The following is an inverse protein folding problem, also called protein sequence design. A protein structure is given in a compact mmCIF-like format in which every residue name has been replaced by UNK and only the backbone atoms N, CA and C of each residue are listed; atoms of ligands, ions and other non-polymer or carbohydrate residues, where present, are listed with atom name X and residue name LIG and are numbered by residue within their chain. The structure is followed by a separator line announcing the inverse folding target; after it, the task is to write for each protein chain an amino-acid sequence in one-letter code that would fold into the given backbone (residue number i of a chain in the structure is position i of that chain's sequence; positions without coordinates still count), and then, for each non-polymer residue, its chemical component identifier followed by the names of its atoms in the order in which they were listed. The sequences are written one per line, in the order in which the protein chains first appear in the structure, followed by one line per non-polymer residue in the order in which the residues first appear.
data_IF_924992088252
#
_entry.id   IF_924992088252
#
_cell.length_a   1.000
_cell.length_b   1.000
_cell.length_c   1.000
_cell.angle_alpha   90.00
_cell.angle_beta   90.00
_cell.angle_gamma   90.00
#
_symmetry.space_group_name_H-M   'P 1'
#
loop_
_entity.id
_entity.type
_entity.pdbx_description
1 polymer ?
#
# COMPACT_ATOMS: atom_id res chain seq x y z
N UNK A 1 -4.57 -10.71 -10.98
CA UNK A 1 -4.01 -10.65 -9.65
C UNK A 1 -3.70 -9.22 -9.49
N UNK A 2 -3.47 -9.56 -8.25
CA UNK A 2 -3.17 -8.24 -7.03
C UNK A 2 -1.41 -8.25 -6.36
N UNK A 3 -1.40 -6.82 -6.67
CA UNK A 3 0.03 -7.09 -6.21
C UNK A 3 0.24 -5.82 -5.30
N UNK A 4 1.11 -5.86 -4.21
CA UNK A 4 0.90 -4.47 -3.70
C UNK A 4 2.30 -4.16 -3.49
N UNK A 5 2.22 -2.50 -3.19
CA UNK A 5 3.89 -1.63 -3.51
C UNK A 5 4.57 -2.00 -1.98
N UNK A 6 4.15 -2.50 -0.97
CA UNK A 6 5.18 -2.90 0.44
C UNK A 6 4.95 -3.56 1.50
N UNK A 7 3.76 -3.13 2.07
CA UNK A 7 3.13 -3.81 3.08
C UNK A 7 2.56 -5.15 3.29
N UNK A 8 2.42 -6.07 2.11
CA UNK A 8 1.97 -6.71 2.11
C UNK A 8 2.41 -7.18 0.87
N UNK A 9 1.59 -8.93 0.36
CA UNK A 9 2.24 -9.88 -0.22
C UNK A 9 1.37 -10.07 -1.10
N UNK A 10 1.27 -10.56 -2.69
CA UNK A 10 2.60 -10.49 -3.09
C UNK A 10 2.85 -8.77 -3.65
N UNK A 11 4.59 -9.01 -3.74
CA UNK A 11 5.05 -7.72 -3.80
C UNK A 11 4.63 -7.23 -5.59
N UNK A 12 4.77 -5.87 -6.17
CA UNK A 12 4.50 -5.81 -7.87
C UNK A 12 5.57 -6.39 -8.26
N UNK A 13 6.67 -6.83 -8.64
CA UNK A 13 7.58 -7.08 -9.50
C UNK A 13 7.31 -8.69 -9.49
N UNK A 14 7.56 -9.33 -8.46
CA UNK A 14 7.25 -11.20 -8.07
C UNK A 14 5.86 -11.76 -8.63
N UNK A 15 5.02 -10.07 -8.34
CA UNK A 15 3.36 -10.50 -8.91
C UNK A 15 3.32 -10.53 -10.58
N UNK A 16 3.77 -9.32 -11.45
CA UNK A 16 3.91 -9.49 -12.64
C UNK A 16 4.87 -10.46 -13.02
N UNK A 17 5.65 -11.02 -12.42
CA UNK A 17 6.87 -12.20 -12.98
C UNK A 17 5.90 -13.70 -12.91
N UNK A 18 4.89 -13.32 -11.93
CA UNK A 18 3.94 -14.54 -12.01
C UNK A 18 3.15 -14.82 -12.56
N UNK A 19 2.13 -13.42 -13.22
CA UNK A 19 1.47 -13.02 -14.42
C UNK A 19 1.87 -13.11 -16.22
N UNK A 20 3.16 -13.03 -16.01
CA UNK A 20 3.98 -13.35 -17.30
C UNK A 20 3.74 -14.87 -17.83
N UNK A 21 3.72 -15.54 -16.71
CA UNK A 21 3.49 -17.11 -17.19
C UNK A 21 2.27 -17.49 -17.19
N UNK A 22 1.27 -16.50 -17.42
CA UNK A 22 0.11 -17.24 -17.24
C UNK A 22 -0.54 -17.42 -18.69
N UNK A 23 0.34 -16.59 -19.85
CA UNK A 23 0.10 -16.64 -21.19
C UNK A 23 -0.60 -15.33 -21.82
N UNK A 24 -0.94 -14.60 -21.06
CA UNK A 24 -1.61 -13.24 -21.67
C UNK A 24 -0.69 -12.57 -22.71
N UNK A 25 -1.60 -12.01 -23.73
CA UNK A 25 -0.59 -11.22 -24.59
C UNK A 25 0.00 -9.71 -24.24
N UNK A 26 -1.28 -8.96 -23.42
CA UNK A 26 -1.57 -8.26 -23.23
C UNK A 26 -1.79 -8.11 -21.84
N UNK A 27 -0.49 -6.98 -20.61
CA UNK A 27 -1.37 -6.97 -19.48
C UNK A 27 -1.22 -5.56 -18.91
N UNK A 28 -2.75 -5.13 -18.05
CA UNK A 28 -3.00 -4.06 -18.12
C UNK A 28 -2.44 -3.77 -16.86
N UNK A 29 -1.61 -2.83 -16.34
CA UNK A 29 -1.20 -2.68 -14.54
C UNK A 29 -2.04 -1.22 -14.58
N UNK A 30 -3.09 -1.71 -13.13
CA UNK A 30 -3.84 -0.18 -12.89
C UNK A 30 -3.54 0.03 -11.55
N UNK A 31 -2.53 1.11 -11.12
CA UNK A 31 -2.78 1.04 -9.72
C UNK A 31 -3.74 2.27 -8.89
N UNK A 32 -4.64 1.18 -7.77
CA UNK A 32 -5.28 1.53 -7.22
C UNK A 32 -5.41 2.63 -6.04
N UNK A 33 -4.27 3.80 -6.60
CA UNK A 33 -4.44 5.08 -5.83
C UNK A 33 -4.89 5.84 -6.05
N UNK A 34 -5.18 7.15 -5.06
CA UNK A 34 -5.71 8.46 -5.29
C UNK A 34 -4.56 9.37 -5.31
N UNK A 35 -3.59 9.47 -5.14
CA UNK A 35 -2.28 10.18 -5.10
C UNK A 35 -1.23 9.96 -5.95
N UNK A 36 -0.41 10.32 -6.53
CA UNK A 36 0.80 10.60 -7.31
C UNK A 36 1.81 10.34 -6.15
N UNK A 37 2.87 9.62 -7.02
CA UNK A 37 4.69 10.27 -5.55
C UNK A 37 5.21 8.60 -5.74
N UNK A 38 5.87 8.74 -5.06
CA UNK A 38 7.03 7.69 -5.11
C UNK A 38 6.63 5.99 -5.21
N UNK A 39 5.82 5.58 -4.51
CA UNK A 39 4.81 4.61 -4.71
C UNK A 39 4.14 4.22 -6.10
N UNK A 40 3.76 4.87 -6.66
CA UNK A 40 3.06 5.10 -8.18
C UNK A 40 4.46 4.73 -9.28
N UNK A 41 5.59 5.74 -9.29
CA UNK A 41 6.52 5.75 -9.89
C UNK A 41 7.62 4.22 -9.75
N UNK A 42 7.48 3.55 -8.35
CA UNK A 42 8.06 2.14 -8.40
C UNK A 42 7.14 1.33 -8.73
N UNK A 43 5.73 1.20 -8.84
CA UNK A 43 5.02 0.45 -9.52
C UNK A 43 5.06 0.28 -11.00
N UNK A 44 5.13 1.72 -11.77
CA UNK A 44 6.10 1.86 -13.04
C UNK A 44 7.01 1.03 -13.68
N UNK A 45 8.06 1.71 -11.98
CA UNK A 45 9.34 1.29 -13.04
C UNK A 45 9.43 -0.24 -12.55
N UNK A 46 8.89 -0.88 -11.57
CA UNK A 46 9.18 -2.34 -11.59
C UNK A 46 8.66 -3.03 -13.15
N UNK A 47 7.21 -2.24 -13.62
CA UNK A 47 6.37 -3.26 -14.75
C UNK A 47 7.11 -3.03 -15.76
N UNK A 48 7.94 -1.77 -16.15
CA UNK A 48 9.06 -1.65 -17.32
C UNK A 48 10.00 -2.79 -17.02
N UNK A 49 11.13 -2.78 -15.94
CA UNK A 49 11.79 -3.84 -15.77
C UNK A 49 11.29 -5.33 -16.34
N UNK A 50 9.79 -5.31 -15.59
CA UNK A 50 9.12 -6.77 -16.53
C UNK A 50 9.20 -6.95 -17.51
N UNK A 51 8.45 -5.77 -18.40
CA UNK A 51 8.58 -5.70 -19.29
C UNK A 51 9.75 -5.40 -20.45
N UNK A 52 10.70 -5.44 -20.21
CA UNK A 52 11.90 -5.34 -20.94
C UNK A 52 12.68 -6.96 -20.94
N UNK A 53 11.80 -7.91 -19.99
CA UNK A 53 12.28 -8.96 -19.47
C UNK A 53 11.66 -10.12 -20.39
N UNK A 54 10.17 -9.72 -20.59
CA UNK A 54 8.78 -10.15 -21.47
C UNK A 54 8.22 -9.73 -22.31
N UNK A 55 9.34 -9.37 -24.12
CA UNK A 55 9.11 -7.81 -25.27
C UNK A 55 7.91 -9.45 -25.85
N UNK A 56 7.37 -9.91 -25.72
CA UNK A 56 5.79 -10.33 -26.47
C UNK A 56 5.36 -10.55 -25.71
N UNK A 57 4.98 -9.92 -24.53
CA UNK A 57 3.68 -8.94 -23.87
C UNK A 57 3.56 -7.57 -24.10
N UNK A 58 2.47 -7.28 -24.40
CA UNK A 58 2.37 -5.71 -24.09
C UNK A 58 1.73 -5.43 -22.75
N UNK A 59 2.73 -4.78 -22.44
CA UNK A 59 2.23 -3.83 -21.13
C UNK A 59 1.56 -2.21 -20.94
N UNK A 60 0.25 -2.47 -20.74
CA UNK A 60 -0.06 -1.03 -20.63
C UNK A 60 -0.01 -0.72 -18.86
N UNK A 61 0.32 1.02 -19.15
CA UNK A 61 0.22 1.39 -17.60
C UNK A 61 -0.69 1.86 -17.59
N UNK A 62 -1.55 1.74 -17.16
CA UNK A 62 -3.33 2.79 -17.01
C UNK A 62 -2.68 3.72 -15.58
N UNK A 63 -3.31 5.16 -15.88
CA UNK A 63 -3.14 5.95 -14.28
C UNK A 63 -3.74 5.57 -13.37
N UNK A 64 -3.62 6.16 -12.74
CA UNK A 64 -4.12 6.05 -11.26
C UNK A 64 -5.70 6.26 -11.23
N UNK A 65 -6.27 6.27 -10.05
CA UNK A 65 -7.77 6.73 -10.02
C UNK A 65 -7.50 8.21 -9.87
N UNK A 66 -6.84 9.16 -9.00
CA UNK A 66 -6.92 10.42 -9.11
C UNK A 66 -8.39 11.12 -9.05
N UNK A 67 -8.44 12.49 -9.51
CA UNK A 67 -9.92 12.73 -9.55
C UNK A 67 -10.77 12.60 -10.23
N UNK A 68 -10.63 11.03 -10.59
CA UNK A 68 -11.80 10.58 -11.29
C UNK A 68 -13.05 10.89 -10.88
N UNK A 69 -14.28 11.23 -11.96
CA UNK A 69 -15.42 11.84 -11.35
C UNK A 69 -16.21 10.53 -10.84
N UNK A 70 -15.94 9.56 -10.75
CA UNK A 70 -16.55 8.35 -9.76
C UNK A 70 -16.47 8.63 -8.25
N UNK A 71 -14.81 8.59 -8.46
CA UNK A 71 -14.32 8.87 -7.07
C UNK A 71 -14.71 9.89 -6.75
N UNK A 72 -14.73 11.24 -7.01
CA UNK A 72 -15.53 12.19 -6.88
C UNK A 72 -17.02 11.96 -6.18
N UNK A 73 -17.59 11.42 -7.09
CA UNK A 73 -19.60 10.97 -6.48
C UNK A 73 -19.46 10.00 -5.64
N UNK A 74 -17.90 9.61 -5.22
CA UNK A 74 -18.49 8.13 -3.81
C UNK A 74 -17.96 9.31 -3.16
N UNK A 75 -17.27 9.81 -2.64
CA UNK A 75 -16.94 10.70 -1.70
C UNK A 75 -18.16 11.46 -1.88
N UNK A 76 -18.07 12.53 -2.56
CA UNK A 76 -19.63 13.12 -2.05
C UNK A 76 -20.78 12.21 -1.52
N UNK A 77 -21.30 10.96 -2.02
CA UNK A 77 -21.83 10.37 -1.60
C UNK A 77 -21.53 9.95 -0.06
N UNK A 78 -20.47 9.56 -0.09
CA UNK A 78 -20.21 9.65 1.81
C UNK A 78 -20.54 10.53 2.88
N UNK A 79 -20.29 12.00 2.11
CA UNK A 79 -20.44 12.69 2.85
C UNK A 79 -22.05 13.15 3.20
N UNK A 80 -22.63 12.95 1.95
CA UNK A 80 -24.31 13.19 2.36
C UNK A 80 -24.85 11.69 3.03
N UNK A 81 -24.49 10.67 3.02
CA UNK A 81 -24.42 9.57 3.85
C UNK A 81 -24.11 9.89 5.82
N UNK A 82 -23.54 10.62 5.79
CA UNK A 82 -23.07 11.16 7.31
C UNK A 82 -23.61 12.01 7.37
N UNK A 83 -24.41 12.91 6.45
CA UNK A 83 -26.07 13.99 7.37
C UNK A 83 -27.30 12.99 7.37
N UNK A 84 -26.76 12.14 6.96
CA UNK A 84 -28.57 11.16 7.06
C UNK A 84 -28.40 9.59 7.88
N UNK A 85 -27.13 10.13 8.36
CA UNK A 85 -26.50 8.87 9.83
C UNK A 85 -26.70 7.10 9.26
N UNK A 86 -26.57 7.41 7.90
CA UNK A 86 -26.75 5.92 6.66
C UNK A 86 -24.76 5.73 6.36
N UNK A 87 -24.53 6.01 6.69
CA UNK A 87 -22.81 5.86 6.38
C UNK A 87 -22.75 4.29 7.06
N UNK A 88 -23.03 3.30 7.11
CA UNK A 88 -22.47 1.74 6.94
C UNK A 88 -21.03 1.95 6.57
N UNK A 89 -19.87 2.44 7.43
CA UNK A 89 -18.79 2.26 7.20
C UNK A 89 -18.12 0.96 6.84
N UNK A 90 -18.01 0.53 5.39
CA UNK A 90 -17.96 -1.01 5.27
C UNK A 90 -16.86 -1.67 6.24
N UNK A 91 -16.37 -1.46 7.55
CA UNK A 91 -15.88 -1.77 8.53
C UNK A 91 -15.94 -3.09 8.68
N UNK A 92 -16.38 -3.81 8.27
CA UNK A 92 -16.52 -5.58 8.65
C UNK A 92 -15.78 -5.90 9.26
N UNK A 93 -14.28 -5.56 9.07
CA UNK A 93 -13.00 -6.25 10.01
C UNK A 93 -12.75 -5.12 10.58
N UNK A 94 -13.07 -3.97 10.69
CA UNK A 94 -12.61 -3.07 12.05
C UNK A 94 -12.91 -3.59 13.36
N UNK A 95 -12.07 -3.77 14.24
CA UNK A 95 -12.30 -3.89 15.70
C UNK A 95 -13.01 -3.19 16.50
N UNK A 96 -13.11 -1.76 16.35
CA UNK A 96 -14.16 -1.05 16.65
C UNK A 96 -15.62 -0.81 16.24
N UNK A 97 -16.03 -1.97 15.16
CA UNK A 97 -17.47 -2.38 14.27
C UNK A 97 -17.95 -4.23 14.51
N UNK A 98 -16.91 -4.90 14.64
CA UNK A 98 -16.71 -6.10 14.12
C UNK A 98 -16.41 -6.70 15.12
N UNK A 99 -16.92 -7.59 15.75
CA UNK A 99 -16.73 -8.32 17.07
C UNK A 99 -14.81 -8.90 16.03
N UNK A 100 -13.80 -8.92 16.71
CA UNK A 100 -12.49 -9.57 16.41
C UNK A 100 -11.90 -10.02 17.63
N UNK A 101 -11.72 -11.40 17.67
CA UNK A 101 -10.70 -11.96 18.59
C UNK A 101 -10.10 -11.34 19.43
N UNK A 102 -9.89 -11.20 20.33
CA UNK A 102 -8.29 -10.75 20.92
C UNK A 102 -8.78 -8.76 21.15
N UNK A 103 -9.85 -8.71 20.87
CA UNK A 103 -10.26 -7.05 20.49
C UNK A 103 -11.98 -6.50 21.29
N UNK A 104 -11.74 -7.11 21.75
CA UNK A 104 -13.70 -7.82 22.29
C UNK A 104 -13.77 -6.37 22.97
N UNK A 105 -12.97 -5.62 23.78
CA UNK A 105 -13.27 -4.25 24.54
C UNK A 105 -13.37 -2.94 23.93
N UNK A 106 -12.41 -3.83 22.71
CA UNK A 106 -12.61 -2.11 21.18
C UNK A 106 -13.56 -1.86 20.75
N UNK A 107 -14.95 -2.65 20.83
CA UNK A 107 -16.48 -2.51 19.58
C UNK A 107 -16.65 -1.76 20.17
N UNK A 108 -17.12 -1.01 19.25
CA UNK A 108 -17.86 0.42 19.98
C UNK A 108 -16.85 1.58 20.23
N UNK A 109 -15.97 1.97 20.67
CA UNK A 109 -15.12 2.77 21.02
C UNK A 109 -14.82 3.42 19.80
N UNK A 110 -14.96 5.00 19.53
CA UNK A 110 -14.33 6.10 18.86
C UNK A 110 -12.89 4.95 17.87
N UNK A 111 -12.91 5.20 16.93
CA UNK A 111 -11.67 4.96 16.09
C UNK A 111 -10.33 6.26 16.08
N UNK A 112 -9.48 5.95 16.45
CA UNK A 112 -8.36 6.81 17.23
C UNK A 112 -7.41 5.92 15.92
N UNK A 113 -6.61 6.86 15.17
CA UNK A 113 -4.98 6.76 14.69
C UNK A 113 -3.90 6.43 15.53
N UNK A 114 -3.62 4.87 15.07
CA UNK A 114 -2.75 4.25 15.54
C UNK A 114 -1.12 4.34 14.81
N UNK A 115 -0.98 4.82 14.00
CA UNK A 115 0.01 4.69 12.92
C UNK A 115 1.02 6.64 12.88
N UNK A 116 0.57 7.05 14.45
CA UNK A 116 1.64 8.44 14.53
C UNK A 116 2.94 8.37 13.99
N UNK A 117 3.55 7.18 13.92
CA UNK A 117 5.26 6.89 13.04
C UNK A 117 4.76 7.33 11.86
N UNK A 118 4.14 7.25 10.73
CA UNK A 118 3.89 8.24 9.47
C UNK A 118 3.49 9.03 9.02
N UNK A 119 2.66 9.37 10.28
CA UNK A 119 1.96 10.84 9.60
C UNK A 119 2.98 11.95 9.13
N UNK A 120 3.14 12.56 8.21
CA UNK A 120 3.91 13.36 7.41
C UNK A 120 4.95 13.64 7.00
N UNK A 121 5.30 12.16 7.43
CA UNK A 121 6.86 11.58 6.95
C UNK A 121 6.93 11.38 5.42
N UNK A 122 6.32 11.43 4.41
CA UNK A 122 6.01 10.98 3.33
C UNK A 122 7.25 11.52 2.18
N UNK A 123 7.16 12.81 2.20
CA UNK A 123 8.59 13.57 1.45
C UNK A 123 9.55 14.05 2.05
N UNK A 124 9.54 13.65 3.98
CA UNK A 124 10.78 14.30 4.77
C UNK A 124 12.15 12.78 5.14
N UNK A 125 11.20 11.98 5.02
CA UNK A 125 11.39 10.74 5.10
C UNK A 125 12.75 10.09 4.18
N UNK A 126 14.33 9.31 4.52
CA UNK A 126 15.18 8.93 3.82
C UNK A 126 14.58 8.19 2.64
N UNK A 127 15.44 8.74 1.45
CA UNK A 127 14.95 8.03 0.88
C UNK A 127 13.50 7.83 -0.57
N UNK A 128 12.82 9.11 0.62
CA UNK A 128 11.61 9.83 0.25
C UNK A 128 11.63 10.65 -1.59
N UNK A 129 12.87 10.80 -2.45
CA UNK A 129 12.83 10.84 -3.36
C UNK A 129 14.30 9.88 -4.22
N UNK A 130 14.14 10.25 -5.76
CA UNK A 130 15.89 9.38 -6.27
C UNK A 130 16.24 9.94 -6.17
N UNK A 131 16.64 11.62 -6.10
CA UNK A 131 18.01 12.12 -5.79
C UNK A 131 18.37 12.33 -4.54
N UNK A 132 17.63 12.02 -3.60
CA UNK A 132 18.63 11.70 -2.06
C UNK A 132 18.84 10.21 -1.56
N UNK A 133 18.55 9.51 -2.81
CA UNK A 133 18.35 7.88 -2.53
C UNK A 133 19.73 7.13 -2.61
N UNK A 134 20.81 6.92 -2.49
CA UNK A 134 22.15 5.98 -2.81
C UNK A 134 21.74 4.97 -3.41
N UNK A 135 20.60 4.55 -3.37
CA UNK A 135 20.27 3.11 -3.77
C UNK A 135 19.47 3.01 -4.74
N UNK A 136 18.72 4.32 -5.30
CA UNK A 136 17.93 4.37 -6.03
C UNK A 136 19.06 4.92 -7.52
N UNK A 137 18.26 4.71 -8.41
CA UNK A 137 18.70 5.50 -9.86
C UNK A 137 17.81 5.96 -10.46
N UNK A 138 16.99 5.11 -11.55
CA UNK A 138 15.94 6.09 -12.25
C UNK A 138 14.71 6.04 -11.73
N UNK A 139 13.97 4.91 -10.47
CA UNK A 139 12.97 4.87 -10.23
C UNK A 139 13.42 4.44 -8.65
N UNK A 140 12.37 4.82 -7.63
CA UNK A 140 12.20 4.28 -5.87
C UNK A 140 11.81 2.63 -6.28
N UNK A 141 12.86 1.63 -5.81
CA UNK A 141 12.94 0.29 -5.35
C UNK A 141 12.45 0.02 -4.03
N UNK A 142 12.88 1.25 -3.25
CA UNK A 142 12.51 0.77 -1.60
C UNK A 142 13.31 0.29 -0.94
N UNK A 143 14.60 -0.36 -1.46
CA UNK A 143 15.94 -0.85 -1.38
C UNK A 143 16.04 -0.54 0.51
N UNK A 144 16.11 1.01 0.18
CA UNK A 144 16.52 1.71 1.28
C UNK A 144 16.13 1.09 2.43
N UNK A 145 14.70 1.08 2.60
CA UNK A 145 13.54 0.62 3.19
C UNK A 145 13.95 -0.22 4.12
N UNK A 146 13.86 -1.48 3.46
CA UNK A 146 14.80 -2.79 3.59
C UNK A 146 16.01 -3.15 4.00
N UNK A 147 16.78 -2.47 3.56
CA UNK A 147 18.50 -2.24 4.58
C UNK A 147 18.37 -1.79 5.92
N UNK A 148 17.59 -0.50 5.96
CA UNK A 148 17.61 -0.27 7.23
C UNK A 148 16.36 -1.22 8.38
N UNK A 149 15.58 -1.95 7.74
CA UNK A 149 14.86 -2.89 8.40
C UNK A 149 15.59 -4.22 8.88
N UNK A 150 17.27 -4.41 8.45
CA UNK A 150 17.92 -5.62 8.51
C UNK A 150 19.16 -4.84 9.58
N UNK A 151 18.85 -3.63 9.88
CA UNK A 151 19.92 -2.64 11.03
C UNK A 151 19.35 -2.63 12.21
N UNK A 152 17.67 -3.41 12.61
CA UNK A 152 17.24 -2.99 13.76
C UNK A 152 16.83 -4.57 14.18
N UNK A 153 17.78 -5.56 13.98
CA UNK A 153 17.31 -6.65 14.73
C UNK A 153 17.57 -6.63 15.95
N UNK A 154 16.85 -6.81 16.40
CA UNK A 154 16.54 -7.64 18.01
C UNK A 154 16.41 -6.32 18.95
N UNK A 155 15.00 -6.07 18.54
CA UNK A 155 14.27 -5.23 20.24
C UNK A 155 13.65 -6.91 20.89
N UNK A 156 14.39 -7.46 21.71
CA UNK A 156 13.80 -8.77 22.52
C UNK A 156 13.04 -8.12 23.41
N UNK A 157 11.44 -8.01 23.52
CA UNK A 157 10.07 -7.67 24.33
C UNK A 157 10.74 -8.90 25.11
N UNK A 158 11.75 -8.39 26.59
CA UNK A 158 11.54 -8.92 27.63
C UNK A 158 10.41 -9.03 28.03
N UNK A 159 8.82 -10.61 28.40
CA UNK A 159 7.88 -10.78 29.01
C UNK A 159 8.39 -11.10 30.10
N UNK A 160 8.66 -10.07 31.57
CA UNK A 160 8.84 -10.95 32.80
C UNK A 160 7.46 -11.58 33.11
N UNK A 161 7.77 -12.85 32.88
CA UNK A 161 6.49 -13.58 34.16
C UNK A 161 6.82 -13.32 35.53
N UNK A 162 5.98 -12.15 35.51
CA UNK A 162 6.05 -12.02 37.39
C UNK A 162 5.08 -13.34 38.10
N UNK A 163 5.37 -14.58 38.64
CA UNK A 163 5.34 -15.51 39.54
C UNK A 163 4.00 -15.09 40.32
N UNK A 164 2.61 -15.30 40.62
CA UNK A 164 1.74 -15.10 41.75
C UNK A 164 1.02 -16.02 41.48
#
# INVERSE_FOLDING_TARGET
ETGFSGVTFPLVEPCLENVTKLGFKRIVVFPYFLFSGILIDRIYGFTDEVAARHPGIEFVKAGYLNDHDQVIATFADRVREILTGSNNMNCSMCKYRAQVLGFEDEVGLPQESHHHHVEGKGVTAPGSNVEDCDLCTTFCTGECRLREMDQHGHHHHGHSHDDH
#
